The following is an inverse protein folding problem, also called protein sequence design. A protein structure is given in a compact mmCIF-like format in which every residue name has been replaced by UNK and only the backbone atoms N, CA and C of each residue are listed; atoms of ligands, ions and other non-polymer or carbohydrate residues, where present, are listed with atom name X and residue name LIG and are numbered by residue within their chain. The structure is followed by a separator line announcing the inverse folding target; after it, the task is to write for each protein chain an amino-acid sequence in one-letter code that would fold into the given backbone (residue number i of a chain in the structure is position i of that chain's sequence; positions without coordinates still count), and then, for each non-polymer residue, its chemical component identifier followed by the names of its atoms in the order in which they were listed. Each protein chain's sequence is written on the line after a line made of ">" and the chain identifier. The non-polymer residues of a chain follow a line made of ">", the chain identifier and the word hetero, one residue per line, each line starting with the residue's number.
data_IF_411273649376
#
_entry.id   IF_411273649376
#
_cell.length_a   1.000
_cell.length_b   1.000
_cell.length_c   1.000
_cell.angle_alpha   90.00
_cell.angle_beta   90.00
_cell.angle_gamma   90.00
#
_symmetry.space_group_name_H-M   'P 1'
#
loop_
_entity.id
_entity.type
_entity.pdbx_description
1 polymer ?
#
# COMPACT_ATOMS: atom_id res chain seq x y z
N UNK A 1 -8.63 7.03 6.80
CA UNK A 1 -8.11 5.68 7.74
C UNK A 1 -6.77 6.37 8.55
N UNK A 2 -5.92 5.60 9.12
CA UNK A 2 -5.33 5.63 10.01
C UNK A 2 -4.42 6.79 10.30
N UNK A 3 -3.58 6.94 9.14
CA UNK A 3 -2.44 7.58 8.03
C UNK A 3 -2.94 9.20 7.23
N UNK A 4 -4.75 9.14 7.40
CA UNK A 4 -5.27 10.49 6.83
C UNK A 4 -5.23 11.41 7.99
N UNK A 5 -4.23 11.59 8.67
CA UNK A 5 -4.84 13.34 9.85
C UNK A 5 -3.77 14.28 9.38
N UNK A 6 -4.50 15.34 9.48
CA UNK A 6 -4.33 16.48 8.89
C UNK A 6 -3.11 17.22 9.10
N UNK A 7 -2.24 16.54 10.24
CA UNK A 7 -0.95 17.26 10.47
C UNK A 7 -0.30 16.37 12.09
N UNK A 8 0.72 16.59 11.68
CA UNK A 8 2.14 15.58 12.80
C UNK A 8 1.98 16.36 13.88
N UNK A 9 1.67 15.16 15.29
CA UNK A 9 1.58 16.03 16.24
C UNK A 9 2.73 16.95 16.88
N UNK A 10 3.10 17.85 17.42
CA UNK A 10 4.17 18.76 18.02
C UNK A 10 5.39 17.74 18.47
N UNK A 11 5.14 16.58 19.28
CA UNK A 11 6.56 15.47 20.37
C UNK A 11 6.65 14.44 19.00
N UNK A 12 6.21 14.06 18.07
CA UNK A 12 6.68 13.64 17.28
C UNK A 12 7.22 14.06 16.12
N UNK A 13 6.91 15.14 15.52
CA UNK A 13 7.63 15.87 14.24
C UNK A 13 8.64 16.06 14.80
N UNK A 14 9.64 16.43 15.81
CA UNK A 14 11.01 16.37 15.81
C UNK A 14 12.16 14.93 15.32
N UNK A 15 10.81 14.14 16.21
CA UNK A 15 11.74 12.80 15.57
C UNK A 15 10.91 12.22 14.27
N UNK A 16 10.23 12.68 13.99
CA UNK A 16 10.13 12.24 11.93
C UNK A 16 10.75 12.71 11.12
N UNK A 17 11.66 13.78 11.76
CA UNK A 17 12.52 14.81 10.87
C UNK A 17 13.62 14.16 10.55
N UNK A 18 14.12 13.14 11.71
CA UNK A 18 15.35 12.29 11.48
C UNK A 18 15.36 11.16 10.66
N UNK A 19 13.89 10.66 9.56
CA UNK A 19 14.32 9.42 8.80
C UNK A 19 14.62 10.27 7.57
N UNK A 20 14.91 9.09 6.88
CA UNK A 20 15.41 9.21 5.68
C UNK A 20 14.66 9.45 4.24
N UNK A 21 13.50 9.15 4.55
CA UNK A 21 12.70 9.37 3.50
C UNK A 21 11.12 9.73 3.54
N UNK A 22 10.57 9.73 2.99
CA UNK A 22 9.20 10.20 3.00
C UNK A 22 8.22 9.70 1.59
N UNK A 23 7.48 8.70 1.46
CA UNK A 23 6.34 8.65 0.81
C UNK A 23 4.91 8.76 1.05
N UNK A 24 4.67 9.52 0.07
CA UNK A 24 3.00 9.76 0.00
C UNK A 24 2.41 8.75 -0.87
N UNK A 25 1.24 7.89 -0.52
CA UNK A 25 0.86 6.78 -1.02
C UNK A 25 -1.13 7.10 -1.47
N UNK A 26 -1.42 7.03 -2.63
CA UNK A 26 -2.62 7.46 -2.51
C UNK A 26 -3.78 6.19 -2.30
N UNK A 27 -5.38 6.14 -2.54
CA UNK A 27 -6.19 5.29 -2.13
C UNK A 27 -5.87 3.96 -2.56
N UNK A 28 -5.82 4.02 -4.37
CA UNK A 28 -5.66 2.82 -5.07
C UNK A 28 -4.85 1.74 -4.69
N UNK A 29 -3.57 2.30 -4.43
CA UNK A 29 -1.72 1.94 -4.32
C UNK A 29 -2.64 1.09 -2.70
N UNK A 30 -3.29 1.83 -1.72
CA UNK A 30 -3.99 1.30 -0.74
C UNK A 30 -4.74 -0.08 -0.75
N UNK A 31 -5.54 0.16 -1.67
CA UNK A 31 -6.61 -1.03 -1.67
C UNK A 31 -5.62 -2.32 -2.65
N UNK A 32 -4.71 -1.83 -3.43
CA UNK A 32 -3.92 -2.70 -4.40
C UNK A 32 -3.20 -3.30 -3.55
N UNK A 33 -2.47 -2.59 -2.69
CA UNK A 33 -1.71 -3.55 -1.97
C UNK A 33 -2.32 -4.55 -0.62
N UNK A 34 -3.08 -3.81 -0.37
CA UNK A 34 -3.83 -4.58 1.05
C UNK A 34 -4.67 -5.58 0.09
N UNK A 35 -5.15 -6.07 -0.99
CA UNK A 35 -5.45 -6.93 -1.23
C UNK A 35 -4.19 -8.00 -2.00
N UNK A 36 -3.45 -7.62 -2.43
CA UNK A 36 -2.44 -8.67 -2.37
C UNK A 36 -1.79 -9.58 -1.51
N UNK A 37 -1.47 -8.14 -0.38
CA UNK A 37 -1.24 -8.58 0.96
C UNK A 37 -1.53 -9.79 1.44
N UNK A 38 -3.31 -9.68 1.64
CA UNK A 38 -4.15 -10.89 1.51
C UNK A 38 -4.07 -12.02 1.42
N UNK A 39 -3.85 -12.03 -0.15
CA UNK A 39 -3.67 -12.76 -1.20
C UNK A 39 -2.07 -13.93 -0.38
N UNK A 40 -1.33 -13.34 -0.89
CA UNK A 40 0.31 -13.68 -0.81
C UNK A 40 0.47 -14.34 0.62
N UNK A 41 0.03 -13.05 1.71
CA UNK A 41 0.37 -13.64 3.17
C UNK A 41 -0.65 -14.65 4.34
N UNK A 42 -1.38 -14.74 3.42
CA UNK A 42 -2.94 -15.40 4.24
C UNK A 42 -2.96 -14.59 5.64
N UNK A 43 -2.63 -13.65 5.70
CA UNK A 43 -3.07 -12.82 6.76
C UNK A 43 -3.67 -10.91 6.86
N UNK A 44 -4.79 -11.17 7.55
CA UNK A 44 -5.49 -10.06 7.66
C UNK A 44 -5.08 -8.44 8.09
N UNK A 45 -4.73 -7.80 7.36
CA UNK A 45 -3.97 -6.84 7.14
C UNK A 45 -4.75 -5.64 6.43
N UNK A 46 -4.93 -4.87 7.84
CA UNK A 46 -5.51 -3.41 8.11
C UNK A 46 -4.94 -2.62 6.36
N UNK A 47 -5.12 -1.74 5.69
CA UNK A 47 -5.12 -0.79 4.72
C UNK A 47 -3.90 0.10 4.71
N UNK A 48 -4.39 0.73 6.41
CA UNK A 48 -2.79 1.65 6.78
C UNK A 48 -1.67 0.66 6.85
N UNK A 49 -1.22 -0.37 7.30
CA UNK A 49 -0.21 -1.49 7.44
C UNK A 49 0.12 -1.26 5.61
N UNK A 50 -0.68 -1.73 4.45
CA UNK A 50 -0.48 -2.17 3.54
C UNK A 50 -0.02 -0.66 2.80
N UNK A 51 -0.21 0.37 3.02
CA UNK A 51 0.85 1.02 2.16
C UNK A 51 2.06 1.40 2.25
N UNK A 52 2.97 0.60 3.60
CA UNK A 52 4.28 0.25 3.43
C UNK A 52 4.79 -0.37 1.97
N UNK A 53 3.77 -1.34 1.45
CA UNK A 53 4.66 -2.08 0.39
C UNK A 53 4.49 -1.36 -0.88
N UNK A 54 3.64 -0.16 -0.80
CA UNK A 54 3.53 0.53 -2.37
C UNK A 54 4.95 1.85 -1.83
N UNK A 55 5.38 2.45 -0.74
CA UNK A 55 6.50 2.78 -0.26
C UNK A 55 7.61 1.79 -0.75
N UNK A 56 7.57 0.72 -0.57
CA UNK A 56 8.62 -0.28 -0.78
C UNK A 56 9.11 -0.76 -2.30
N UNK A 57 7.58 -0.66 -2.71
CA UNK A 57 7.90 -0.63 -4.37
C UNK A 57 8.11 0.36 -5.27
N UNK A 58 8.23 1.95 -4.45
CA UNK A 58 8.50 3.03 -5.02
C UNK A 58 10.29 3.25 -4.67
N UNK A 59 10.39 2.60 -3.68
CA UNK A 59 11.89 2.51 -3.20
C UNK A 59 12.65 1.54 -4.21
N UNK A 60 12.31 0.60 -4.45
CA UNK A 60 12.97 -0.73 -5.13
C UNK A 60 12.83 -0.31 -6.53
N UNK A 61 12.06 0.61 -7.42
CA UNK A 61 12.54 1.02 -8.46
C UNK A 61 12.90 1.69 -8.52
N UNK A 62 13.99 2.69 -7.67
CA UNK A 62 14.81 3.07 -7.94
C UNK A 62 16.21 2.83 -7.07
N UNK A 63 16.00 1.81 -6.70
CA UNK A 63 17.16 1.49 -6.03
C UNK A 63 17.75 0.11 -6.64
N UNK A 64 19.40 -0.34 -6.59
CA UNK A 64 19.87 -1.09 -7.40
C UNK A 64 19.37 -2.40 -6.81
N UNK A 65 19.62 -3.31 -7.65
CA UNK A 65 19.37 -5.15 -7.23
C UNK A 65 20.34 -5.43 -6.14
N UNK A 66 19.98 -6.11 -5.12
CA UNK A 66 20.24 -6.65 -4.44
C UNK A 66 20.35 -6.40 -2.63
N UNK A 67 19.54 -4.89 -2.36
CA UNK A 67 19.21 -4.67 -1.47
C UNK A 67 18.05 -5.39 -0.79
N UNK A 68 18.13 -5.45 0.55
CA UNK A 68 17.20 -5.58 1.33
C UNK A 68 15.98 -5.01 2.02
N UNK A 69 14.83 -4.83 1.96
CA UNK A 69 13.92 -4.27 2.75
C UNK A 69 12.85 -4.81 3.81
N UNK A 70 13.17 -4.21 4.97
CA UNK A 70 12.18 -4.72 6.19
C UNK A 70 10.83 -3.68 6.41
N UNK A 71 9.59 -4.67 6.32
CA UNK A 71 8.54 -4.43 6.34
C UNK A 71 7.73 -4.29 7.45
N UNK A 72 7.51 -3.07 8.13
CA UNK A 72 6.89 -3.43 9.14
C UNK A 72 5.06 -3.28 8.88
N UNK A 73 4.37 -5.06 9.24
CA UNK A 73 3.24 -5.13 8.87
C UNK A 73 2.41 -4.58 10.54
N UNK A 74 1.92 -3.91 10.99
CA UNK A 74 1.68 -3.49 12.50
C UNK A 74 0.32 -3.72 12.75
N UNK A 75 -1.08 -3.38 11.80
CA UNK A 75 -2.24 -3.96 12.40
C UNK A 75 -3.11 -4.66 11.84
N UNK A 76 -4.26 -5.44 11.86
CA UNK A 76 -4.95 -6.18 11.62
C UNK A 76 -6.47 -5.54 12.13
N UNK A 77 -6.84 -4.94 12.71
CA UNK A 77 -7.83 -4.32 12.56
C UNK A 77 -8.64 -3.22 11.61
N UNK A 78 -9.35 -4.10 10.64
CA UNK A 78 -10.53 -3.40 10.04
C UNK A 78 -12.05 -3.41 10.04
N UNK A 79 -12.42 -3.20 9.64
CA UNK A 79 -14.37 -2.46 9.67
C UNK A 79 -14.97 -3.22 8.13
N UNK A 80 -15.72 -3.45 8.85
CA UNK A 80 -16.47 -4.31 7.33
C UNK A 80 -16.63 -3.34 5.97
N UNK A 81 -17.11 -2.40 6.76
CA UNK A 81 -17.12 -1.50 5.88
C UNK A 81 -16.04 -1.31 4.86
N UNK A 82 -14.99 -0.52 5.46
CA UNK A 82 -13.67 -0.39 5.00
C UNK A 82 -13.43 -1.87 4.24
N UNK A 83 -13.35 -2.96 5.08
CA UNK A 83 -12.83 -4.06 3.94
C UNK A 83 -13.55 -4.53 2.32
N UNK A 84 -15.25 -3.62 2.63
CA UNK A 84 -16.11 -4.07 1.53
C UNK A 84 -15.44 -3.00 0.23
N UNK A 85 -15.08 -1.96 0.98
CA UNK A 85 -14.62 -0.78 0.17
C UNK A 85 -13.15 -0.96 -0.94
N UNK A 86 -12.41 -1.70 -0.11
CA UNK A 86 -11.03 -2.11 -0.74
C UNK A 86 -11.35 -3.53 -1.36
N UNK A 87 -12.62 -4.12 -1.51
CA UNK A 87 -12.98 -5.26 -2.68
C UNK A 87 -14.10 -4.78 -3.18
N UNK A 88 -14.02 -3.84 -3.80
CA UNK A 88 -14.98 -3.43 -4.73
C UNK A 88 -14.59 -3.46 -5.84
N UNK A 89 -12.98 -3.63 -6.03
CA UNK A 89 -12.57 -3.83 -7.22
C UNK A 89 -11.67 -4.45 -7.20
N UNK A 90 -11.22 -5.94 -8.15
CA UNK A 90 -10.70 -7.12 -8.26
C UNK A 90 -8.64 -6.51 -8.28
N UNK A 91 -8.12 -6.36 -7.79
CA UNK A 91 -6.96 -6.32 -8.50
C UNK A 91 -5.65 -8.10 -8.17
N UNK A 92 -6.42 -8.63 -7.98
CA UNK A 92 -6.04 -9.81 -8.02
C UNK A 92 -6.22 -10.65 -9.75
N UNK A 93 -6.46 -10.02 -10.81
CA UNK A 93 -6.61 -10.77 -11.75
C UNK A 93 -4.78 -10.45 -12.60
N UNK A 94 -4.34 -9.43 -12.54
CA UNK A 94 -2.75 -9.71 -12.57
C UNK A 94 -1.90 -9.68 -11.62
N UNK A 95 -0.72 -10.13 -11.94
CA UNK A 95 0.68 -10.46 -11.19
C UNK A 95 0.61 -9.03 -10.31
N UNK A 96 1.34 -9.16 -9.08
CA UNK A 96 1.34 -7.34 -8.25
C UNK A 96 2.82 -6.98 -9.42
N UNK A 97 2.63 -5.85 -9.20
CA UNK A 97 3.34 -4.75 -10.10
C UNK A 97 4.57 -3.83 -9.30
N UNK A 98 5.35 -3.44 -9.19
CA UNK A 98 6.31 -2.86 -8.48
C UNK A 98 6.24 -1.16 -8.94
N UNK A 99 5.77 -1.00 -10.28
CA UNK A 99 5.67 0.61 -11.03
C UNK A 99 3.58 0.54 -10.94
N UNK A 100 3.27 1.20 -9.96
CA UNK A 100 1.84 1.98 -10.37
C UNK A 100 1.75 3.17 -10.47
N UNK A 101 2.84 3.84 -10.70
CA UNK A 101 2.29 5.13 -11.58
C UNK A 101 1.92 5.30 -12.89
N UNK A 102 1.14 4.00 -13.47
CA UNK A 102 0.67 3.79 -14.52
C UNK A 102 -1.13 3.42 -14.24
N UNK A 103 -2.31 4.27 -14.26
CA UNK A 103 -3.24 4.41 -13.90
C UNK A 103 -3.79 3.73 -15.27
N UNK A 104 -3.50 3.52 -16.19
CA UNK A 104 -3.84 2.67 -17.11
C UNK A 104 -3.55 1.17 -17.28
N UNK A 105 -3.32 0.61 -15.92
CA UNK A 105 -2.84 -1.03 -16.21
C UNK A 105 -4.09 -1.65 -15.19
N UNK A 106 -4.45 -0.43 -14.14
CA UNK A 106 -5.98 -0.48 -13.62
C UNK A 106 -6.93 -0.93 -14.70
N UNK A 107 -6.92 0.13 -15.41
CA UNK A 107 -7.94 -0.03 -16.31
C UNK A 107 -7.75 -1.48 -17.24
N UNK A 108 -6.81 -1.94 -17.36
CA UNK A 108 -6.79 -2.94 -18.24
C UNK A 108 -7.36 -4.34 -17.50
N UNK A 109 -7.03 -4.13 -16.18
CA UNK A 109 -7.49 -5.21 -14.91
C UNK A 109 -8.99 -5.36 -14.60
N UNK A 110 -9.38 -4.41 -15.04
CA UNK A 110 -11.21 -4.59 -15.31
C UNK A 110 -11.84 -4.93 -16.52
N UNK A 111 -10.59 -4.95 -17.23
CA UNK A 111 -11.75 -5.20 -19.12
C UNK A 111 -11.46 -6.96 -19.03
N UNK A 112 -10.36 -7.32 -18.52
CA UNK A 112 -10.13 -8.83 -18.24
C UNK A 112 -11.05 -9.44 -17.91
N UNK A 113 -12.13 -8.94 -16.61
CA UNK A 113 -13.48 -9.50 -15.98
C UNK A 113 -14.49 -9.87 -17.05
N UNK A 114 -14.54 -9.69 -18.58
CA UNK A 114 -15.61 -9.65 -19.44
C UNK A 114 -15.07 -10.85 -20.09
#
# INVERSE_FOLDING_TARGET
>A
GGAATPSVGDVTFPILQEIDDFYEVDELQIAYWTQWLHHLLKLHIEPTCAMTMAAVAAWAANTPPGQTALVILSGGNISQSSMAKIWERDFLLQPPILDLDDEDEFEDTERVEA
#
